data_IF_766803455668
#
_entry.id   IF_766803455668
#
_cell.length_a   1.000
_cell.length_b   1.000
_cell.length_c   1.000
_cell.angle_alpha   90.00
_cell.angle_beta   90.00
_cell.angle_gamma   90.00
#
_symmetry.space_group_name_H-M   'P 1'
#
loop_
_entity.id
_entity.type
_entity.pdbx_description
1 polymer ?
#
# COMPACT_ATOMS: atom_id res chain seq x y z
N UNK A 1 35.16 -3.16 -38.07
CA UNK A 1 35.03 -4.14 -37.47
C UNK A 1 34.12 -4.26 -36.60
N UNK A 2 33.07 -5.63 -36.70
CA UNK A 2 31.82 -5.76 -36.35
C UNK A 2 30.91 -4.83 -36.40
N UNK A 3 30.32 -3.98 -37.43
CA UNK A 3 28.11 -4.00 -37.43
C UNK A 3 27.08 -5.58 -37.43
N UNK A 4 26.77 -5.35 -36.36
CA UNK A 4 25.58 -6.48 -36.37
C UNK A 4 24.50 -5.54 -36.46
N UNK A 5 23.82 -6.18 -37.79
CA UNK A 5 22.94 -6.09 -38.69
C UNK A 5 21.46 -6.16 -37.63
N UNK A 6 20.75 -5.57 -37.03
CA UNK A 6 19.57 -6.35 -36.89
C UNK A 6 18.32 -6.37 -38.02
N UNK A 7 17.63 -7.43 -38.26
CA UNK A 7 16.63 -7.84 -38.61
C UNK A 7 15.38 -7.11 -38.77
N UNK A 8 15.23 -6.84 -40.10
CA UNK A 8 13.61 -5.89 -40.26
C UNK A 8 12.43 -6.75 -39.78
N UNK A 9 11.83 -6.58 -38.66
CA UNK A 9 10.79 -7.43 -38.59
C UNK A 9 9.59 -6.39 -38.68
N UNK A 10 8.63 -6.85 -40.27
CA UNK A 10 7.34 -5.71 -40.19
C UNK A 10 6.86 -6.48 -40.00
N UNK A 11 5.53 -5.63 -38.34
CA UNK A 11 4.91 -6.36 -38.36
C UNK A 11 3.93 -5.06 -38.07
N UNK A 12 2.57 -5.28 -38.20
CA UNK A 12 1.96 -3.87 -37.79
C UNK A 12 1.31 -3.20 -36.64
N UNK A 13 1.62 -2.35 -35.55
CA UNK A 13 2.14 -1.73 -34.47
C UNK A 13 0.64 -0.89 -34.76
N UNK A 14 -0.34 -0.61 -35.72
CA UNK A 14 -1.89 -0.49 -35.73
C UNK A 14 -3.22 -1.45 -34.98
N UNK A 15 -3.03 -2.94 -34.88
CA UNK A 15 -4.22 -3.49 -34.87
C UNK A 15 -4.78 -3.79 -33.17
N UNK A 16 -3.51 -3.75 -32.42
CA UNK A 16 -3.80 -3.73 -31.09
C UNK A 16 -3.97 -2.89 -30.02
N UNK A 17 -4.75 -1.96 -30.36
CA UNK A 17 -5.33 -0.80 -29.63
C UNK A 17 -6.85 -0.74 -29.25
N UNK A 18 -7.32 -1.38 -29.49
CA UNK A 18 -8.67 -1.46 -29.94
C UNK A 18 -9.28 -2.38 -29.13
N UNK A 19 -9.00 -3.54 -28.47
CA UNK A 19 -9.58 -4.62 -27.88
C UNK A 19 -9.34 -5.31 -26.41
N UNK A 20 -8.78 -4.68 -25.28
CA UNK A 20 -8.49 -5.05 -24.10
C UNK A 20 -8.50 -3.23 -23.60
N UNK A 21 -9.18 -3.63 -22.56
CA UNK A 21 -8.98 -2.16 -21.60
C UNK A 21 -8.14 -2.45 -20.48
N UNK A 22 -7.48 -1.52 -19.64
CA UNK A 22 -6.11 -1.39 -18.95
C UNK A 22 -6.56 -2.50 -17.39
N UNK A 23 -8.31 -2.37 -17.46
CA UNK A 23 -8.91 -3.39 -16.35
C UNK A 23 -8.74 -4.86 -16.28
N UNK A 24 -8.89 -4.83 -17.63
CA UNK A 24 -9.17 -6.39 -18.42
C UNK A 24 -7.28 -7.03 -18.35
N UNK A 25 -6.15 -6.40 -18.82
CA UNK A 25 -4.91 -6.60 -18.87
C UNK A 25 -4.71 -6.78 -17.25
N UNK A 26 -4.96 -5.87 -16.33
CA UNK A 26 -4.32 -5.72 -15.13
C UNK A 26 -4.60 -7.18 -14.37
N UNK A 27 -5.83 -7.55 -14.38
CA UNK A 27 -6.69 -8.42 -14.19
C UNK A 27 -6.02 -9.52 -14.26
N UNK A 28 -5.41 -10.01 -15.65
CA UNK A 28 -4.67 -11.07 -16.33
C UNK A 28 -3.22 -10.84 -15.57
N UNK A 29 -2.89 -9.72 -15.72
CA UNK A 29 -1.07 -9.80 -15.08
C UNK A 29 -0.83 -9.79 -13.83
N UNK A 30 -2.36 -9.57 -12.68
CA UNK A 30 -1.91 -9.73 -11.66
C UNK A 30 -1.86 -10.98 -10.90
N UNK A 31 -2.51 -12.23 -12.17
CA UNK A 31 -2.95 -13.45 -11.89
C UNK A 31 -1.18 -14.21 -12.41
N UNK A 32 -0.60 -13.61 -13.36
CA UNK A 32 0.49 -13.95 -13.44
C UNK A 32 1.95 -13.49 -12.69
N UNK A 33 1.49 -12.49 -11.98
CA UNK A 33 2.81 -12.22 -11.24
C UNK A 33 1.71 -11.11 -10.48
N UNK A 34 1.78 -11.16 -8.71
CA UNK A 34 1.15 -10.19 -8.21
C UNK A 34 1.55 -9.07 -8.19
N UNK A 35 2.84 -8.70 -8.79
CA UNK A 35 3.81 -7.54 -8.90
C UNK A 35 3.64 -6.43 -10.33
N UNK A 36 2.49 -7.35 -11.10
CA UNK A 36 2.00 -6.56 -12.71
C UNK A 36 0.96 -5.89 -12.47
N UNK A 37 0.97 -4.54 -12.46
CA UNK A 37 -0.04 -3.95 -12.50
C UNK A 37 0.42 -2.23 -12.98
N UNK A 38 -0.11 -1.86 -14.04
CA UNK A 38 0.13 -0.83 -14.64
C UNK A 38 0.27 0.32 -14.13
N UNK A 39 -0.56 0.94 -12.98
CA UNK A 39 -1.04 1.87 -12.20
C UNK A 39 -1.16 1.84 -11.14
N UNK A 40 -1.17 0.52 -10.07
CA UNK A 40 -1.92 0.54 -8.75
C UNK A 40 -0.61 0.80 -7.79
N UNK A 41 -1.15 1.86 -6.47
CA UNK A 41 -0.53 2.21 -5.74
C UNK A 41 -0.02 0.29 -5.09
N UNK A 42 1.23 0.11 -4.65
CA UNK A 42 1.53 -0.73 -3.66
C UNK A 42 2.28 -0.62 -2.23
N UNK A 43 2.60 -1.05 -1.46
CA UNK A 43 3.68 -1.12 -0.53
C UNK A 43 3.94 -2.87 0.15
N UNK A 44 5.53 -2.83 0.06
CA UNK A 44 6.16 -3.38 0.58
C UNK A 44 6.13 -3.67 1.73
N UNK A 45 6.12 -4.65 2.52
CA UNK A 45 6.37 -5.06 3.76
C UNK A 45 8.06 -4.89 3.74
N UNK A 46 8.93 -3.92 4.93
CA UNK A 46 10.13 -3.94 5.13
C UNK A 46 10.51 -4.91 6.54
N UNK A 47 9.84 -4.62 7.27
CA UNK A 47 10.06 -4.92 8.49
C UNK A 47 8.96 -4.70 9.41
N UNK A 48 8.39 -5.78 10.23
CA UNK A 48 7.26 -6.08 11.24
C UNK A 48 7.87 -5.47 12.97
N UNK A 49 7.90 -4.46 13.31
CA UNK A 49 8.11 -4.53 14.64
C UNK A 49 6.99 -4.16 16.04
N UNK A 50 7.42 -5.00 17.08
CA UNK A 50 6.14 -4.89 18.30
C UNK A 50 5.68 -3.56 18.47
N UNK A 51 4.54 -3.52 18.43
CA UNK A 51 3.96 -2.01 19.38
C UNK A 51 3.02 -2.07 20.59
N UNK A 52 2.98 -3.44 21.29
CA UNK A 52 2.97 -3.32 22.50
C UNK A 52 1.90 -4.88 22.59
N UNK A 53 1.15 -5.30 23.51
CA UNK A 53 0.58 -6.34 23.75
C UNK A 53 -0.49 -6.53 22.52
N UNK A 54 0.06 -7.88 21.29
CA UNK A 54 -1.12 -7.81 20.22
C UNK A 54 -1.09 -6.89 19.22
N UNK A 55 0.13 -6.08 19.52
CA UNK A 55 -0.04 -5.31 18.09
C UNK A 55 1.47 -5.20 17.56
N UNK A 56 1.62 -4.71 16.34
CA UNK A 56 2.85 -4.31 15.74
C UNK A 56 2.71 -3.30 14.58
N UNK A 57 3.73 -2.79 14.59
CA UNK A 57 4.07 -1.59 13.40
C UNK A 57 4.99 -2.36 12.39
N UNK A 58 4.05 -2.19 11.13
CA UNK A 58 4.70 -2.19 9.45
C UNK A 58 5.70 -1.03 8.98
N UNK A 59 6.20 -1.44 8.85
CA UNK A 59 7.34 -0.49 7.89
C UNK A 59 6.82 -0.70 6.67
N UNK A 60 6.27 0.09 5.73
CA UNK A 60 6.22 -0.50 4.64
C UNK A 60 6.75 0.38 3.36
N UNK A 61 7.29 0.34 2.17
CA UNK A 61 7.58 0.85 1.31
C UNK A 61 6.85 0.81 0.04
N UNK A 62 6.39 2.17 -0.30
CA UNK A 62 5.13 2.78 -1.37
C UNK A 62 6.63 2.31 -2.77
N UNK A 63 5.80 2.03 -3.77
CA UNK A 63 6.06 2.44 -5.27
C UNK A 63 5.64 3.42 -5.70
N UNK A 64 6.49 4.50 -6.77
CA UNK A 64 5.91 5.28 -7.34
C UNK A 64 4.74 6.23 -7.69
N UNK A 65 3.71 4.93 -7.73
CA UNK A 65 2.26 4.89 -8.07
C UNK A 65 1.49 5.87 -6.70
N UNK A 66 2.37 5.83 -5.87
CA UNK A 66 1.48 6.49 -4.52
C UNK A 66 1.92 7.66 -4.28
N UNK A 67 1.04 8.63 -4.41
CA UNK A 67 1.28 10.25 -4.18
C UNK A 67 1.72 10.64 -2.78
N UNK A 68 1.53 10.00 -1.58
CA UNK A 68 1.88 10.15 -0.77
C UNK A 68 0.55 10.75 0.83
N UNK A 69 1.15 10.72 1.66
CA UNK A 69 0.04 11.56 2.41
C UNK A 69 0.48 12.67 3.51
N UNK A 70 -0.80 13.09 3.50
CA UNK A 70 -0.50 14.28 5.05
C UNK A 70 -0.80 13.50 6.20
N UNK A 71 -0.29 13.72 7.37
CA UNK A 71 -0.22 13.34 8.42
C UNK A 71 -1.89 13.50 8.84
N UNK A 72 -2.40 12.65 9.94
CA UNK A 72 -3.64 12.52 10.12
C UNK A 72 -4.60 11.45 9.00
N UNK A 73 -4.41 11.53 7.57
CA UNK A 73 -4.97 11.55 6.49
C UNK A 73 -5.18 9.37 6.46
N UNK A 74 -5.70 8.34 5.73
CA UNK A 74 -5.97 7.28 6.12
C UNK A 74 -5.82 6.45 4.62
N UNK A 75 -5.44 5.64 4.31
CA UNK A 75 -5.26 4.25 3.38
C UNK A 75 -6.08 3.01 3.49
N UNK A 76 -6.13 2.95 2.54
CA UNK A 76 -7.32 1.30 2.26
C UNK A 76 -5.84 0.19 1.86
N UNK A 77 -5.49 -0.12 2.63
CA UNK A 77 -4.69 -1.66 2.80
C UNK A 77 -5.00 -2.79 2.14
N UNK A 78 -4.91 -3.59 1.36
CA UNK A 78 -5.09 -4.71 0.73
C UNK A 78 -4.61 -5.50 0.94
N UNK A 79 -5.29 -6.88 1.29
CA UNK A 79 -4.27 -8.16 2.27
C UNK A 79 -5.18 -8.87 1.42
N UNK A 80 -3.53 -10.48 0.59
CA UNK A 80 -4.58 -11.47 -0.11
C UNK A 80 -4.74 -12.43 1.53
N UNK A 81 -5.55 -13.04 1.48
CA UNK A 81 -5.56 -13.87 2.95
C UNK A 81 -6.35 -15.28 2.16
N UNK A 82 -5.63 -16.75 2.07
CA UNK A 82 -6.39 -17.23 1.61
C UNK A 82 -6.95 -17.63 -0.35
N UNK A 83 -6.54 -16.77 -0.82
CA UNK A 83 -6.87 -16.15 -2.18
C UNK A 83 -8.16 -15.63 -2.43
N UNK A 84 -8.34 -14.72 -1.50
CA UNK A 84 -8.87 -13.56 -0.75
C UNK A 84 -8.46 -12.32 -0.73
N UNK A 85 -8.94 -10.88 -1.47
CA UNK A 85 -8.41 -9.89 -1.27
C UNK A 85 -9.53 -9.22 -0.37
N UNK A 86 -8.59 -8.99 1.00
CA UNK A 86 -9.58 -7.96 2.07
C UNK A 86 -8.86 -6.72 2.05
N UNK A 87 -9.75 -5.60 2.38
CA UNK A 87 -9.10 -4.69 2.62
C UNK A 87 -9.61 -3.84 3.83
N UNK A 88 -8.72 -3.47 4.32
CA UNK A 88 -9.01 -2.61 5.85
C UNK A 88 -8.29 -1.10 5.75
N UNK A 89 -8.82 0.39 6.39
CA UNK A 89 -8.36 1.16 6.64
C UNK A 89 -7.37 1.38 7.82
N UNK A 90 -6.17 2.32 7.21
CA UNK A 90 -5.22 2.27 8.22
C UNK A 90 -4.69 3.75 8.15
N UNK A 91 -4.50 4.47 9.27
CA UNK A 91 -4.14 5.74 9.49
C UNK A 91 -2.01 5.44 9.46
N UNK A 92 -1.85 5.53 8.34
CA UNK A 92 -0.26 5.51 8.40
C UNK A 92 0.52 6.73 9.08
N UNK A 93 1.67 6.47 9.18
CA UNK A 93 2.85 7.59 9.69
C UNK A 93 3.50 7.72 8.31
N UNK A 94 3.88 9.21 8.35
CA UNK A 94 4.68 8.98 6.98
C UNK A 94 6.36 9.06 7.57
N UNK A 95 7.17 8.46 7.13
CA UNK A 95 8.53 8.15 7.30
C UNK A 95 9.66 8.92 6.50
N UNK A 96 9.03 9.32 5.49
CA UNK A 96 9.67 9.87 4.56
C UNK A 96 10.67 9.01 3.52
N UNK A 97 10.89 9.82 2.18
CA UNK A 97 11.49 8.43 0.84
C UNK A 97 10.34 7.56 0.44
N UNK A 98 9.25 7.84 0.30
CA UNK A 98 8.35 6.66 0.07
C UNK A 98 8.03 5.63 0.89
N UNK A 99 8.46 6.01 2.31
CA UNK A 99 8.02 4.89 3.76
C UNK A 99 7.17 5.55 4.49
N UNK A 100 6.34 4.89 5.12
CA UNK A 100 5.33 4.93 5.82
C UNK A 100 4.84 3.82 6.53
N UNK A 101 4.78 4.23 7.85
CA UNK A 101 4.56 3.09 9.00
C UNK A 101 2.95 2.95 9.25
N UNK A 102 2.28 1.49 9.70
CA UNK A 102 0.98 1.40 10.13
C UNK A 102 0.94 0.61 11.01
N UNK A 103 0.52 1.02 11.99
CA UNK A 103 0.14 0.02 13.50
C UNK A 103 -1.14 -0.20 13.69
N UNK A 104 -0.45 -1.69 13.79
CA UNK A 104 -1.69 -2.69 13.69
C UNK A 104 -1.94 -3.09 14.94
N UNK A 105 -3.35 -3.41 15.88
CA UNK A 105 -3.45 -4.61 16.54
C UNK A 105 -4.27 -5.65 15.95
N UNK A 106 -4.20 -6.35 16.54
CA UNK A 106 -5.27 -7.62 16.31
C UNK A 106 -6.31 -7.71 17.31
N UNK A 107 -7.38 -7.81 16.47
CA UNK A 107 -8.33 -8.05 16.97
C UNK A 107 -9.46 -9.49 17.03
N UNK A 108 -9.89 -9.97 18.24
CA UNK A 108 -10.10 -11.28 18.14
C UNK A 108 -11.33 -11.31 17.16
N UNK A 109 -11.11 -12.66 16.06
CA UNK A 109 -11.64 -13.18 14.70
C UNK A 109 -11.64 -12.22 13.87
N UNK A 110 -10.22 -10.92 14.28
CA UNK A 110 -10.17 -10.13 12.64
C UNK A 110 -9.12 -11.33 12.11
N UNK A 111 -9.29 -11.13 10.66
CA UNK A 111 -8.49 -12.10 9.30
C UNK A 111 -7.27 -11.00 9.43
N UNK A 112 -7.70 -10.08 8.66
CA UNK A 112 -6.34 -8.91 8.60
C UNK A 112 -5.69 -8.74 9.49
N UNK A 113 -6.13 -8.71 10.61
CA UNK A 113 -5.48 -7.82 11.94
C UNK A 113 -4.46 -8.98 12.62
N UNK A 114 -5.48 -10.27 12.39
CA UNK A 114 -4.26 -11.15 12.73
C UNK A 114 -3.20 -11.24 11.98
N UNK A 115 -3.14 -11.72 10.46
CA UNK A 115 -2.15 -12.29 9.48
C UNK A 115 -1.32 -11.23 9.96
N UNK A 116 -1.86 -9.72 9.98
CA UNK A 116 -0.45 -8.19 9.65
C UNK A 116 0.11 -8.93 11.20
N UNK A 117 -0.72 -8.74 12.06
CA UNK A 117 0.36 -9.04 13.33
C UNK A 117 1.20 -10.00 13.66
N UNK A 118 0.65 -11.22 12.94
CA UNK A 118 1.20 -12.89 13.35
C UNK A 118 2.28 -13.22 12.18
N UNK A 119 1.48 -13.23 10.85
CA UNK A 119 1.95 -13.60 9.62
C UNK A 119 3.04 -12.85 8.77
N UNK A 120 2.46 -11.98 8.49
CA UNK A 120 3.07 -10.73 7.35
C UNK A 120 4.70 -10.95 7.92
N UNK A 121 5.30 -11.17 6.56
CA UNK A 121 6.83 -11.10 6.72
C UNK A 121 7.35 -9.98 6.52
N UNK A 122 8.72 -9.96 6.37
CA UNK A 122 9.08 -8.91 5.28
C UNK A 122 9.36 -9.35 3.47
N UNK A 123 9.17 -8.30 2.63
CA UNK A 123 9.24 -9.05 1.55
C UNK A 123 7.78 -8.97 0.96
N UNK A 124 6.87 -9.15 1.83
CA UNK A 124 5.14 -9.34 1.31
C UNK A 124 4.67 -8.07 0.83
N UNK A 125 4.01 -7.82 -0.03
CA UNK A 125 3.27 -7.16 -0.83
C UNK A 125 1.54 -6.81 -0.88
N UNK A 126 1.65 -5.83 -0.38
CA UNK A 126 0.41 -5.18 -0.19
C UNK A 126 -0.34 -4.65 -1.35
N UNK A 127 -1.94 -4.38 -1.71
CA UNK A 127 -2.37 -3.50 -2.46
C UNK A 127 -2.09 -1.84 -1.47
N UNK A 128 -2.40 -0.27 -2.16
CA UNK A 128 -2.38 0.26 -1.19
C UNK A 128 -3.44 1.35 -2.33
N UNK A 129 -4.01 1.93 -1.78
CA UNK A 129 -5.22 3.15 -2.36
C UNK A 129 -4.40 4.33 -2.34
N UNK A 130 -4.82 5.61 -2.84
CA UNK A 130 -4.53 7.01 -2.61
C UNK A 130 -4.83 7.40 -1.11
N UNK A 131 -4.17 8.08 -0.43
CA UNK A 131 -4.34 8.86 1.03
C UNK A 131 -5.56 9.47 0.63
N UNK A 132 -6.57 9.10 2.02
CA UNK A 132 -7.93 10.31 2.09
C UNK A 132 -8.38 10.45 3.45
N UNK A 133 -9.33 11.00 3.46
CA UNK A 133 -9.79 11.85 5.05
C UNK A 133 -9.20 13.10 5.18
N UNK A 134 -9.85 13.87 6.09
CA UNK A 134 -10.45 15.32 6.09
C UNK A 134 -9.46 16.00 7.63
N UNK A 135 -8.69 14.54 8.42
CA UNK A 135 -8.17 15.06 9.16
C UNK A 135 -6.76 15.36 9.46
N UNK A 136 -6.20 16.24 9.07
CA UNK A 136 -5.49 16.82 8.69
C UNK A 136 -5.25 18.56 9.92
N UNK A 137 -4.57 18.75 10.00
CA UNK A 137 -4.11 19.98 10.89
C UNK A 137 -3.27 21.32 9.91
N UNK A 138 -3.65 22.37 10.46
CA UNK A 138 -3.66 23.86 9.39
C UNK A 138 -1.72 23.84 9.58
N UNK A 139 -1.37 24.64 8.93
CA UNK A 139 0.24 24.75 9.07
C UNK A 139 0.15 26.01 10.45
N UNK A 140 -0.66 26.78 10.95
CA UNK A 140 -0.81 27.13 12.19
C UNK A 140 -1.90 26.98 13.13
N UNK A 141 -1.34 25.77 14.09
CA UNK A 141 -2.27 25.32 14.44
C UNK A 141 -1.90 25.61 16.12
N UNK A 142 -2.90 26.04 17.20
CA UNK A 142 -2.91 26.47 18.13
C UNK A 142 -1.99 25.27 19.40
N UNK A 143 -2.15 25.15 20.33
CA UNK A 143 -2.28 24.13 21.42
C UNK A 143 -3.29 23.27 20.87
N UNK A 144 -2.81 21.85 21.07
CA UNK A 144 -3.91 20.90 20.64
C UNK A 144 -3.41 19.87 21.80
N UNK A 145 -5.06 19.54 22.08
CA UNK A 145 -5.37 18.26 23.25
C UNK A 145 -6.18 17.55 22.25
N UNK A 146 -4.74 16.07 22.15
CA UNK A 146 -5.74 14.63 21.01
C UNK A 146 -6.11 14.15 22.09
N UNK A 147 -7.02 13.57 22.00
CA UNK A 147 -7.86 12.75 23.12
C UNK A 147 -7.85 11.12 22.28
N UNK A 148 -7.24 10.20 22.13
CA UNK A 148 -7.24 8.62 21.70
C UNK A 148 -7.34 7.57 22.82
N UNK A 149 -8.26 6.27 22.29
CA UNK A 149 -8.56 5.15 23.03
C UNK A 149 -8.13 4.45 21.83
N UNK A 150 -7.38 3.18 22.43
CA UNK A 150 -6.63 2.29 21.37
C UNK A 150 -6.22 2.37 20.17
N UNK A 151 -6.42 2.08 19.33
CA UNK A 151 -5.88 2.39 18.09
C UNK A 151 -5.98 3.66 17.41
N UNK A 152 -7.26 4.01 17.67
CA UNK A 152 -7.75 5.54 17.51
C UNK A 152 -6.34 6.59 18.01
N UNK A 153 -5.79 5.93 18.57
CA UNK A 153 -4.06 7.05 18.46
C UNK A 153 -3.37 7.07 17.38
N UNK A 154 -3.42 6.06 15.99
CA UNK A 154 -2.50 6.06 15.05
C UNK A 154 -2.83 7.66 14.64
N UNK A 155 -4.12 8.14 13.92
CA UNK A 155 -3.79 8.97 13.08
C UNK A 155 -3.28 10.60 14.29
N UNK A 156 -3.78 10.50 15.05
CA UNK A 156 -2.80 11.48 16.04
C UNK A 156 -1.41 11.40 16.36
N UNK A 157 -0.82 10.47 16.27
CA UNK A 157 0.79 10.37 16.36
C UNK A 157 0.81 10.59 14.90
N UNK A 158 0.66 10.51 13.89
CA UNK A 158 1.06 11.16 12.94
C UNK A 158 1.14 12.67 12.20
N UNK A 159 -0.08 13.17 13.31
CA UNK A 159 0.15 14.48 13.25
C UNK A 159 1.31 15.50 13.78
#
# INVERSE_FOLDING_TARGET
MNAVALPPSSFPSRLLRGCLSPTLFDFWATRLNPLWTLQQPRARLLRREPAGRGAATLVLRTNRHWKGLRAGQHVTLGVEIDGRRLLRSYSPTPLGRGRIAITVKAVDGGLVSQHLVRDAQPGDVFTLDQAFGDMVLADAAPDLLLLAAGSGITPMRAL
#
